data_IF_952635854626
#
_entry.id   IF_952635854626
#
_cell.length_a   1.000
_cell.length_b   1.000
_cell.length_c   1.000
_cell.angle_alpha   90.00
_cell.angle_beta   90.00
_cell.angle_gamma   90.00
#
_symmetry.space_group_name_H-M   'P 1'
#
loop_
_entity.id
_entity.type
_entity.pdbx_description
1 polymer ?
#
# COMPACT_ATOMS: atom_id res chain seq x y z
N UNK A 1 19.68 19.93 5.39
CA UNK A 1 18.20 19.76 5.85
C UNK A 1 18.35 18.22 5.03
N UNK A 2 17.92 17.39 5.77
CA UNK A 2 17.82 15.93 5.65
C UNK A 2 16.66 15.43 6.16
N UNK A 3 16.03 14.34 4.80
CA UNK A 3 14.79 13.74 4.58
C UNK A 3 14.69 12.55 4.76
N UNK A 4 13.81 12.04 6.31
CA UNK A 4 13.35 10.37 5.91
C UNK A 4 12.29 10.05 4.86
N UNK A 5 12.11 9.62 4.16
CA UNK A 5 10.96 8.56 3.41
C UNK A 5 10.42 7.92 3.57
N UNK A 6 9.62 7.39 4.53
CA UNK A 6 8.83 5.93 4.68
C UNK A 6 7.78 5.89 3.16
N UNK A 7 8.90 4.61 2.93
CA UNK A 7 8.60 4.15 1.44
C UNK A 7 7.64 3.18 1.72
N UNK A 8 7.36 2.07 0.00
CA UNK A 8 7.38 1.00 -0.40
C UNK A 8 6.19 1.16 -1.23
N UNK A 9 6.02 2.65 -1.80
CA UNK A 9 4.84 2.86 -2.48
C UNK A 9 5.49 3.55 -3.96
N UNK A 10 4.78 2.81 -5.10
CA UNK A 10 4.89 3.67 -6.44
C UNK A 10 5.40 5.38 -6.44
N UNK A 11 4.84 6.13 -5.65
CA UNK A 11 4.53 7.61 -4.99
C UNK A 11 5.94 7.79 -4.56
N UNK A 12 6.06 6.70 -3.25
CA UNK A 12 7.17 6.78 -2.54
C UNK A 12 8.61 7.13 -3.76
N UNK A 13 8.65 6.05 -4.63
CA UNK A 13 9.89 5.51 -5.50
C UNK A 13 10.24 6.98 -6.66
N UNK A 14 8.91 7.78 -6.66
CA UNK A 14 9.14 8.71 -8.14
C UNK A 14 9.58 10.17 -7.04
N UNK A 15 8.97 10.06 -5.85
CA UNK A 15 9.40 11.19 -4.85
C UNK A 15 11.04 11.11 -4.65
N UNK A 16 11.22 9.70 -4.49
CA UNK A 16 13.07 9.33 -4.14
C UNK A 16 13.42 9.40 -5.53
N UNK A 17 13.14 9.60 -6.65
CA UNK A 17 13.77 9.94 -8.08
C UNK A 17 14.11 11.35 -7.98
N UNK A 18 12.32 12.52 -7.36
CA UNK A 18 13.09 13.67 -7.93
C UNK A 18 13.64 14.49 -6.51
N UNK A 19 13.51 13.61 -5.50
CA UNK A 19 14.24 14.49 -4.16
C UNK A 19 16.32 13.73 -4.90
N UNK A 20 16.72 13.01 -5.37
CA UNK A 20 17.87 12.48 -5.70
C UNK A 20 18.15 13.65 -6.73
N UNK A 21 17.59 13.96 -8.37
CA UNK A 21 17.55 15.00 -8.90
C UNK A 21 17.57 16.15 -8.30
N UNK A 22 16.86 16.65 -7.78
CA UNK A 22 17.43 18.12 -6.61
C UNK A 22 18.40 18.18 -5.87
N UNK A 23 19.18 17.02 -5.51
CA UNK A 23 20.37 16.97 -5.20
C UNK A 23 19.98 17.21 -3.64
N UNK A 24 18.63 17.04 -3.24
CA UNK A 24 18.36 17.02 -1.94
C UNK A 24 19.31 15.51 -0.92
N UNK A 25 19.57 15.87 0.32
CA UNK A 25 20.14 14.93 1.15
C UNK A 25 18.73 14.40 2.02
N UNK A 26 18.43 12.86 1.80
CA UNK A 26 17.63 11.97 2.24
C UNK A 26 17.45 10.83 2.52
N UNK A 27 17.20 10.05 3.24
CA UNK A 27 17.36 8.29 3.17
C UNK A 27 15.41 7.78 2.93
N UNK A 28 15.53 6.83 2.23
CA UNK A 28 14.52 6.24 1.73
C UNK A 28 14.75 4.64 2.85
N UNK A 29 13.19 4.37 3.26
CA UNK A 29 13.38 3.30 4.35
C UNK A 29 12.13 2.34 3.73
N UNK A 30 12.33 1.11 3.68
CA UNK A 30 11.40 -0.01 3.35
C UNK A 30 11.44 -0.58 4.64
N UNK A 31 10.09 -0.89 4.90
CA UNK A 31 9.96 -1.77 6.41
C UNK A 31 10.26 -3.25 5.90
N UNK A 32 10.79 -3.72 4.93
CA UNK A 32 11.53 -5.12 5.02
C UNK A 32 10.55 -6.36 4.75
N UNK A 33 9.25 -5.86 4.07
CA UNK A 33 8.09 -6.64 3.47
C UNK A 33 8.27 -7.45 2.14
N UNK A 34 9.37 -7.66 1.87
CA UNK A 34 9.74 -7.88 0.09
C UNK A 34 10.91 -8.65 -0.41
N UNK A 35 11.18 -9.31 -0.26
CA UNK A 35 13.07 -10.06 -0.23
C UNK A 35 13.50 -9.60 -0.95
N UNK A 36 13.18 -8.47 -2.52
CA UNK A 36 14.20 -8.09 -3.29
C UNK A 36 13.20 -6.88 -3.27
N UNK A 37 13.26 -5.40 -2.84
CA UNK A 37 12.81 -4.38 -2.96
C UNK A 37 13.50 -3.72 -4.28
N UNK A 38 13.15 -2.69 -4.33
CA UNK A 38 13.30 -2.09 -5.46
C UNK A 38 14.25 -1.28 -5.24
N UNK A 39 15.52 -1.37 -5.91
CA UNK A 39 16.50 -0.01 -6.01
C UNK A 39 15.73 1.07 -5.70
N UNK A 40 16.95 2.04 -5.02
CA UNK A 40 16.13 3.58 -5.05
C UNK A 40 17.46 4.52 -5.32
N UNK A 41 16.97 5.71 -5.62
CA UNK A 41 18.54 6.35 -5.73
C UNK A 41 18.84 7.07 -5.04
N UNK A 42 18.70 6.86 -3.38
CA UNK A 42 18.58 7.57 -2.60
C UNK A 42 19.80 6.18 -1.52
N UNK A 43 20.28 6.28 -0.58
CA UNK A 43 20.92 5.58 1.02
C UNK A 43 19.48 5.22 1.35
N UNK A 44 19.47 4.03 1.25
CA UNK A 44 18.44 3.38 1.44
C UNK A 44 18.44 2.35 2.79
N UNK A 45 17.76 2.33 3.71
CA UNK A 45 17.23 1.46 4.99
C UNK A 45 16.39 0.15 4.95
N UNK A 46 16.66 -0.72 5.06
CA UNK A 46 15.63 -1.80 5.56
C UNK A 46 15.60 -2.59 6.73
N UNK A 47 14.29 -2.22 7.32
CA UNK A 47 13.68 -3.07 8.36
C UNK A 47 12.85 -1.86 9.16
N UNK A 48 12.65 -2.75 10.23
CA UNK A 48 11.81 -1.75 11.01
C UNK A 48 12.06 -0.24 12.05
N UNK A 49 11.84 0.11 12.63
CA UNK A 49 12.25 1.11 13.73
C UNK A 49 12.61 0.46 15.33
N UNK A 50 11.25 -0.13 15.16
CA UNK A 50 11.29 -0.43 17.11
C UNK A 50 9.93 -0.16 17.52
N UNK A 51 8.58 0.82 17.00
CA UNK A 51 7.72 1.56 17.22
C UNK A 51 7.87 2.57 16.99
N UNK A 52 7.44 3.96 17.61
CA UNK A 52 7.90 5.38 17.79
C UNK A 52 9.14 5.60 18.49
N UNK A 53 9.41 5.06 19.78
CA UNK A 53 10.21 5.49 20.41
C UNK A 53 11.59 5.38 19.27
N UNK A 54 11.96 3.85 19.14
CA UNK A 54 12.93 3.78 17.84
C UNK A 54 13.00 4.70 16.55
N UNK A 55 11.56 5.03 15.83
CA UNK A 55 11.69 6.15 14.96
C UNK A 55 12.12 7.42 15.52
N UNK A 56 11.64 7.93 16.69
CA UNK A 56 12.28 9.44 17.11
C UNK A 56 13.48 9.22 17.86
N UNK A 57 14.37 8.15 18.34
CA UNK A 57 15.69 7.86 18.27
C UNK A 57 16.26 8.31 17.16
N UNK A 58 15.71 7.22 16.22
CA UNK A 58 16.29 7.29 14.29
C UNK A 58 16.37 8.83 13.72
N UNK A 59 15.43 9.60 14.24
CA UNK A 59 15.04 10.84 13.78
C UNK A 59 16.09 11.79 14.54
N UNK A 60 16.50 12.10 16.08
CA UNK A 60 17.34 12.11 16.94
C UNK A 60 18.84 12.06 16.42
N UNK A 61 19.16 11.16 15.78
CA UNK A 61 20.81 9.92 15.49
C UNK A 61 21.30 10.53 14.40
N UNK A 62 20.23 10.38 13.15
CA UNK A 62 20.54 10.51 11.96
C UNK A 62 20.19 12.43 11.54
N UNK A 63 19.51 13.34 12.39
CA UNK A 63 19.80 14.52 12.26
C UNK A 63 18.48 14.91 11.11
N UNK A 64 17.28 13.77 10.78
CA UNK A 64 16.71 14.09 10.01
C UNK A 64 15.97 15.36 10.39
N UNK A 65 15.67 16.34 9.64
CA UNK A 65 14.75 17.56 9.40
C UNK A 65 13.21 17.43 9.01
N UNK A 66 13.07 16.28 8.38
CA UNK A 66 11.76 16.46 7.44
C UNK A 66 11.28 15.38 7.26
N UNK A 67 10.05 14.32 7.82
CA UNK A 67 9.52 13.16 7.51
C UNK A 67 8.85 13.01 6.38
N UNK A 68 8.89 12.33 5.47
CA UNK A 68 7.98 12.26 4.19
C UNK A 68 7.17 10.36 4.84
N UNK A 69 5.73 10.56 4.99
CA UNK A 69 5.10 9.41 5.20
C UNK A 69 4.85 9.14 3.69
N UNK A 70 5.26 8.37 2.56
CA UNK A 70 5.12 7.97 1.20
C UNK A 70 4.62 6.34 1.60
N UNK A 71 4.45 5.68 2.59
CA UNK A 71 3.88 4.25 2.92
C UNK A 71 2.46 3.76 1.89
N UNK A 72 2.18 2.82 2.04
CA UNK A 72 1.15 2.38 1.58
C UNK A 72 -0.16 2.71 2.51
N UNK A 73 -1.29 3.28 2.12
CA UNK A 73 -2.41 3.87 3.01
C UNK A 73 -3.03 3.34 4.02
N UNK A 74 -2.46 1.65 3.74
CA UNK A 74 -2.89 0.45 5.01
C UNK A 74 -1.71 -0.12 5.85
N UNK A 75 -0.78 0.91 5.76
CA UNK A 75 0.81 0.27 6.50
C UNK A 75 0.12 1.69 7.93
N UNK A 76 -0.83 1.81 8.60
CA UNK A 76 -1.73 2.36 9.29
C UNK A 76 -0.89 2.47 10.35
N UNK A 77 -0.39 1.51 10.82
CA UNK A 77 0.73 1.20 11.95
C UNK A 77 2.17 2.17 12.01
N UNK A 78 2.48 2.33 10.90
CA UNK A 78 3.86 3.24 10.59
C UNK A 78 3.55 4.54 10.29
N UNK A 79 2.17 4.94 9.66
CA UNK A 79 1.84 6.26 9.57
C UNK A 79 1.27 6.53 10.98
N UNK A 80 0.97 5.81 12.14
CA UNK A 80 0.75 6.50 13.38
C UNK A 80 2.02 6.54 14.31
N UNK A 81 2.85 5.47 14.11
CA UNK A 81 4.17 5.67 14.47
C UNK A 81 4.54 7.17 13.77
N UNK A 82 5.13 7.38 12.70
CA UNK A 82 5.33 9.00 12.23
C UNK A 82 4.71 9.76 12.81
N UNK A 83 3.50 9.92 13.00
CA UNK A 83 2.65 10.93 13.29
C UNK A 83 3.05 11.28 15.09
N UNK A 84 3.20 10.49 15.79
CA UNK A 84 3.63 10.61 17.26
C UNK A 84 5.23 10.69 17.25
N UNK A 85 6.10 10.09 16.49
CA UNK A 85 7.59 10.50 16.90
C UNK A 85 7.82 11.58 15.89
N UNK A 86 7.16 11.80 15.15
CA UNK A 86 7.41 13.46 14.33
C UNK A 86 7.25 14.41 15.60
N UNK A 87 5.62 14.34 16.67
CA UNK A 87 5.57 15.16 17.40
C UNK A 87 6.44 15.53 18.27
N UNK A 88 6.80 13.78 19.21
CA UNK A 88 7.99 14.04 20.43
C UNK A 88 8.69 14.58 19.73
N UNK A 89 9.38 14.25 18.74
CA UNK A 89 10.77 15.09 17.96
C UNK A 89 10.83 16.78 17.25
N UNK A 90 9.54 17.57 17.24
CA UNK A 90 8.96 18.03 17.04
C UNK A 90 9.49 18.82 15.32
N UNK A 91 9.75 17.21 14.86
CA UNK A 91 10.26 16.94 13.29
C UNK A 91 8.93 17.51 12.09
N UNK A 92 8.98 18.45 11.45
CA UNK A 92 8.10 18.04 10.00
C UNK A 92 6.89 16.90 9.37
N UNK A 93 6.17 16.77 9.39
CA UNK A 93 5.54 15.77 8.86
C UNK A 93 4.87 16.38 7.36
N UNK A 94 4.81 15.23 6.54
CA UNK A 94 3.52 15.42 5.92
C UNK A 94 3.68 13.91 4.34
N UNK A 95 2.34 13.86 4.41
CA UNK A 95 2.45 12.26 4.08
C UNK A 95 1.84 12.74 2.17
N UNK A 96 2.69 11.91 1.79
CA UNK A 96 1.77 11.84 0.11
C UNK A 96 0.97 10.50 0.45
N UNK A 97 -0.12 10.80 0.05
CA UNK A 97 -1.11 10.05 0.55
C UNK A 97 -1.79 10.25 -0.92
N UNK A 98 -2.52 9.19 -2.13
CA UNK A 98 -3.27 9.53 -2.97
C UNK A 98 -4.48 9.36 -2.41
N UNK A 99 -5.87 10.13 -3.14
CA UNK A 99 -6.97 9.84 -3.02
C UNK A 99 -7.62 8.49 -2.94
N UNK A 100 -8.72 7.86 -2.44
CA UNK A 100 -8.89 6.57 -2.39
C UNK A 100 -9.75 6.09 -3.86
N UNK A 101 -10.12 5.34 -4.39
CA UNK A 101 -10.57 5.29 -5.66
C UNK A 101 -12.29 5.57 -5.71
N UNK A 102 -12.53 5.82 -6.54
CA UNK A 102 -13.88 6.27 -6.34
C UNK A 102 -15.41 5.18 -7.08
N UNK A 103 -16.18 4.93 -6.76
CA UNK A 103 -16.87 4.46 -7.58
C UNK A 103 -17.09 4.91 -8.68
N UNK A 104 -16.97 3.77 -9.60
CA UNK A 104 -17.52 4.79 -11.06
C UNK A 104 -18.93 3.67 -11.52
N UNK A 105 -19.35 4.10 -12.92
CA UNK A 105 -20.76 3.31 -13.19
C UNK A 105 -20.40 1.98 -13.51
N UNK A 106 -21.11 1.23 -13.21
CA UNK A 106 -20.87 -0.04 -13.38
C UNK A 106 -20.06 -1.00 -12.18
N UNK A 107 -19.47 -0.66 -11.55
CA UNK A 107 -18.87 -0.85 -10.13
C UNK A 107 -19.98 -1.63 -8.89
N UNK A 108 -19.88 -3.08 -8.68
CA UNK A 108 -20.65 -3.56 -7.56
C UNK A 108 -19.35 -3.75 -6.82
N UNK A 109 -19.01 -2.43 -5.65
CA UNK A 109 -18.28 -2.65 -4.57
C UNK A 109 -19.44 -2.84 -3.30
N UNK A 110 -19.00 -3.31 -2.44
CA UNK A 110 -19.28 -4.02 -1.05
C UNK A 110 -18.50 -3.22 0.01
N UNK A 111 -19.03 -1.90 0.62
CA UNK A 111 -17.51 -0.86 1.03
C UNK A 111 -18.09 -2.52 2.76
N UNK A 112 -16.59 -2.47 2.89
CA UNK A 112 -16.35 -3.02 4.70
C UNK A 112 -15.14 -2.64 5.15
N UNK A 113 -15.36 -2.30 6.43
CA UNK A 113 -14.62 -1.54 7.33
C UNK A 113 -13.09 -2.17 7.57
N UNK A 114 -13.14 -3.17 7.68
CA UNK A 114 -11.71 -3.71 7.65
C UNK A 114 -12.13 -5.60 7.08
N UNK A 115 -10.82 -6.54 7.46
CA UNK A 115 -10.47 -8.09 6.75
C UNK A 115 -11.63 -8.85 7.40
N UNK A 116 -12.13 -8.78 8.89
CA UNK A 116 -12.77 -9.26 9.43
C UNK A 116 -14.33 -9.51 8.88
N UNK A 117 -14.53 -8.52 8.74
CA UNK A 117 -16.14 -7.92 7.95
C UNK A 117 -15.75 -8.43 6.55
N UNK A 118 -14.75 -8.44 6.04
CA UNK A 118 -14.75 -8.85 4.52
C UNK A 118 -15.21 -10.10 4.18
N UNK A 119 -14.40 -10.87 5.44
CA UNK A 119 -14.72 -12.31 5.53
C UNK A 119 -15.21 -12.79 6.05
N UNK A 120 -16.58 -11.87 6.95
CA UNK A 120 -17.95 -12.29 7.11
C UNK A 120 -18.74 -12.30 6.19
N UNK A 121 -18.74 -11.11 5.29
CA UNK A 121 -19.68 -10.64 4.41
C UNK A 121 -19.21 -11.24 3.10
N UNK A 122 -18.34 -12.43 3.32
CA UNK A 122 -18.13 -13.59 1.55
C UNK A 122 -19.77 -14.28 1.66
N UNK A 123 -20.19 -14.96 1.00
CA UNK A 123 -21.28 -15.96 0.87
C UNK A 123 -21.29 -17.20 1.47
N UNK A 124 -22.36 -17.65 1.92
CA UNK A 124 -22.34 -18.86 2.65
C UNK A 124 -22.25 -19.93 1.66
N UNK A 125 -22.32 -20.10 0.11
CA UNK A 125 -22.31 -20.76 -1.08
C UNK A 125 -21.46 -21.21 -1.05
N UNK A 126 -19.79 -22.27 -1.36
CA UNK A 126 -18.88 -21.98 -2.08
C UNK A 126 -18.62 -21.39 -3.72
N UNK A 127 -17.53 -20.42 -3.27
CA UNK A 127 -16.78 -19.63 -4.40
C UNK A 127 -15.72 -19.51 -4.70
N UNK A 128 -15.11 -19.18 -5.72
CA UNK A 128 -13.70 -18.86 -5.71
C UNK A 128 -13.66 -17.50 -5.37
N UNK A 129 -13.07 -16.70 -4.43
CA UNK A 129 -12.45 -15.60 -4.02
C UNK A 129 -11.13 -15.24 -4.61
N UNK A 130 -10.76 -14.03 -4.74
CA UNK A 130 -9.35 -13.28 -5.16
C UNK A 130 -9.20 -12.41 -3.82
N UNK A 131 -8.73 -12.84 -3.33
CA UNK A 131 -7.99 -11.97 -2.16
C UNK A 131 -6.54 -11.18 -2.77
N UNK A 132 -6.71 -9.79 -3.25
CA UNK A 132 -6.24 -9.01 -3.40
C UNK A 132 -5.68 -8.22 -2.44
N UNK A 133 -5.62 -8.72 -1.61
CA UNK A 133 -5.19 -8.00 -0.28
C UNK A 133 -3.70 -8.33 0.16
N UNK A 134 -2.96 -8.65 -0.60
CA UNK A 134 -1.31 -9.68 -0.17
C UNK A 134 -1.58 -10.48 1.15
N UNK A 135 -0.24 -10.63 1.88
CA UNK A 135 0.42 -11.76 2.70
C UNK A 135 -0.29 -11.70 3.59
N UNK A 136 -0.62 -10.38 4.49
CA UNK A 136 -0.81 -9.83 5.45
C UNK A 136 -2.55 -9.58 5.87
N UNK A 137 -2.60 -10.61 7.10
CA UNK A 137 -4.26 -10.28 7.93
C UNK A 137 -4.68 -10.93 6.61
N UNK A 138 -4.49 -12.27 6.35
CA UNK A 138 -5.29 -13.14 4.99
C UNK A 138 -6.08 -14.46 6.13
N UNK A 139 -5.53 -14.56 7.62
CA UNK A 139 -5.91 -15.48 8.17
C UNK A 139 -7.71 -15.41 9.02
N UNK A 140 -8.62 -14.39 9.00
CA UNK A 140 -9.41 -14.01 9.16
C UNK A 140 -10.48 -15.55 8.01
N UNK A 141 -10.07 -15.23 6.82
CA UNK A 141 -10.38 -16.43 5.66
C UNK A 141 -10.99 -17.40 6.00
N UNK A 142 -10.18 -17.97 7.02
CA UNK A 142 -9.82 -19.50 7.74
C UNK A 142 -11.14 -20.03 7.70
N UNK A 143 -12.17 -18.83 8.31
CA UNK A 143 -13.24 -19.03 8.83
C UNK A 143 -14.36 -19.72 8.14
N UNK A 144 -14.12 -19.72 6.89
CA UNK A 144 -14.85 -19.52 5.35
C UNK A 144 -14.14 -20.80 4.31
N UNK A 145 -14.04 -22.17 5.08
CA UNK A 145 -12.85 -22.93 4.45
C UNK A 145 -13.97 -23.44 3.16
N UNK A 146 -15.07 -23.16 3.06
CA UNK A 146 -15.83 -23.97 2.00
C UNK A 146 -15.21 -23.17 0.40
N UNK A 147 -15.01 -21.70 0.17
CA UNK A 147 -14.54 -21.55 -0.94
C UNK A 147 -13.00 -21.58 -1.12
N UNK A 148 -12.73 -21.52 -3.10
CA UNK A 148 -11.64 -21.36 -3.62
C UNK A 148 -11.12 -20.51 -3.54
N UNK A 149 -9.74 -20.08 -2.55
CA UNK A 149 -8.74 -18.66 -2.35
C UNK A 149 -8.08 -18.95 -3.56
N UNK A 150 -7.36 -17.61 -4.27
CA UNK A 150 -6.91 -17.21 -5.23
C UNK A 150 -5.92 -15.87 -4.38
N UNK A 151 -4.73 -16.27 -3.81
CA UNK A 151 -4.00 -15.05 -3.23
C UNK A 151 -2.86 -14.11 -4.43
N UNK A 152 -2.56 -13.25 -4.16
CA UNK A 152 -1.37 -13.14 -4.92
C UNK A 152 -0.32 -11.88 -4.28
N UNK A 153 0.70 -12.54 -3.81
CA UNK A 153 1.71 -12.05 -3.05
C UNK A 153 2.69 -11.59 -4.32
N UNK A 154 4.04 -10.52 -3.79
CA UNK A 154 5.04 -10.15 -4.26
C UNK A 154 6.27 -11.46 -4.30
N UNK A 155 6.36 -12.07 -3.27
CA UNK A 155 7.34 -12.97 -3.34
C UNK A 155 6.48 -14.65 -2.62
N UNK A 156 7.39 -15.19 -2.96
CA UNK A 156 6.92 -16.77 -2.10
C UNK A 156 6.52 -16.69 -0.96
N UNK A 157 5.66 -17.49 -0.39
CA UNK A 157 5.47 -17.81 1.08
C UNK A 157 6.32 -18.67 1.92
N UNK A 158 6.70 -17.69 2.78
CA UNK A 158 8.29 -18.65 4.01
C UNK A 158 7.23 -19.48 4.86
N UNK A 159 6.31 -19.64 4.71
CA UNK A 159 5.65 -20.53 5.86
C UNK A 159 4.18 -20.95 5.40
N UNK A 160 3.96 -21.74 5.55
CA UNK A 160 2.47 -22.17 5.19
C UNK A 160 1.46 -21.22 5.30
N UNK A 161 0.66 -21.65 4.67
CA UNK A 161 -0.71 -20.85 4.74
C UNK A 161 -1.87 -21.09 5.88
N UNK A 162 -2.43 -19.94 6.46
CA UNK A 162 -3.43 -20.40 7.06
C UNK A 162 -4.61 -21.31 6.51
N UNK A 163 -5.08 -21.16 5.69
CA UNK A 163 -5.63 -22.34 4.77
C UNK A 163 -5.59 -23.19 3.48
N UNK A 164 -5.77 -23.66 2.91
CA UNK A 164 -5.79 -23.90 1.26
C UNK A 164 -6.02 -22.63 0.41
N UNK A 165 -4.96 -22.72 -0.37
CA UNK A 165 -5.33 -21.43 -1.32
C UNK A 165 -4.11 -21.42 -2.75
N UNK A 166 -4.45 -20.89 -3.65
CA UNK A 166 -3.44 -20.99 -4.80
C UNK A 166 -2.89 -19.68 -4.46
N UNK A 167 -1.50 -18.96 -4.92
CA UNK A 167 -0.83 -18.41 -4.81
C UNK A 167 0.02 -18.16 -6.05
N UNK A 168 -0.40 -16.92 -6.61
CA UNK A 168 -0.09 -16.54 -7.69
C UNK A 168 1.19 -15.01 -7.03
N UNK A 169 2.25 -16.18 -7.65
CA UNK A 169 3.57 -15.00 -7.03
C UNK A 169 3.96 -13.91 -8.50
N UNK A 170 3.60 -12.74 -8.22
CA UNK A 170 3.33 -11.55 -9.38
C UNK A 170 3.94 -10.18 -8.81
N UNK A 171 4.44 -9.04 -9.59
CA UNK A 171 4.58 -8.04 -9.37
C UNK A 171 3.93 -6.97 -10.36
N UNK A 172 3.32 -6.22 -9.63
CA UNK A 172 2.76 -4.71 -10.53
C UNK A 172 3.90 -4.18 -11.40
N UNK A 173 3.22 -2.99 -11.79
CA UNK A 173 1.83 -2.80 -12.54
C UNK A 173 1.30 -3.88 -12.67
N UNK A 174 -0.06 -4.00 -12.70
CA UNK A 174 -1.11 -4.76 -13.47
C UNK A 174 -1.68 -4.25 -14.46
N UNK A 175 -1.60 -5.11 -15.79
CA UNK A 175 -2.93 -4.51 -16.15
C UNK A 175 -4.03 -5.03 -16.69
N UNK A 176 -5.28 -4.46 -17.50
CA UNK A 176 -6.64 -4.72 -17.60
C UNK A 176 -6.75 -5.66 -17.99
N UNK A 177 -5.93 -6.38 -19.21
CA UNK A 177 -5.99 -7.84 -20.32
C UNK A 177 -5.29 -8.49 -19.21
N UNK A 178 -4.57 -8.59 -18.63
CA UNK A 178 -4.17 -9.30 -17.55
C UNK A 178 -5.15 -9.84 -16.51
N UNK A 179 -5.62 -9.39 -16.33
CA UNK A 179 -6.34 -9.34 -14.74
C UNK A 179 -7.62 -10.13 -14.89
N UNK A 180 -8.27 -9.82 -16.50
CA UNK A 180 -9.36 -10.03 -17.14
C UNK A 180 -9.20 -11.72 -17.26
N UNK A 181 -8.09 -12.21 -18.14
CA UNK A 181 -7.48 -13.42 -18.79
C UNK A 181 -7.17 -14.06 -17.32
N UNK A 182 -6.39 -13.40 -15.67
CA UNK A 182 -6.47 -14.21 -14.64
C UNK A 182 -7.92 -15.01 -13.94
N UNK A 183 -8.67 -13.93 -14.16
CA UNK A 183 -10.03 -13.44 -13.33
C UNK A 183 -10.98 -14.87 -14.22
N UNK A 184 -11.12 -14.89 -15.41
CA UNK A 184 -11.56 -16.48 -15.95
C UNK A 184 -11.05 -17.45 -16.18
N UNK A 185 -9.46 -17.79 -16.29
CA UNK A 185 -9.45 -18.77 -16.18
C UNK A 185 -9.63 -19.14 -15.01
N UNK A 186 -9.72 -18.63 -13.92
CA UNK A 186 -9.90 -18.92 -12.12
C UNK A 186 -11.27 -19.19 -11.76
N UNK A 187 -12.20 -18.56 -12.47
CA UNK A 187 -13.34 -18.77 -12.75
C UNK A 187 -13.81 -17.83 -10.96
N UNK A 188 -13.23 -16.74 -11.05
CA UNK A 188 -13.37 -15.75 -9.73
C UNK A 188 -14.99 -15.10 -9.95
N UNK A 189 -15.44 -15.37 -8.48
CA UNK A 189 -16.80 -15.44 -8.69
C UNK A 189 -16.22 -13.86 -7.69
N UNK A 190 -15.48 -13.55 -6.66
CA UNK A 190 -15.88 -12.28 -5.39
C UNK A 190 -14.06 -11.68 -5.49
N UNK A 191 -13.84 -10.24 -5.33
CA UNK A 191 -12.91 -9.88 -4.76
C UNK A 191 -12.56 -9.38 -3.64
N UNK A 192 -11.81 -9.43 -2.93
CA UNK A 192 -11.59 -9.02 -1.65
C UNK A 192 -10.18 -7.76 -2.08
N UNK A 193 -10.61 -6.41 -1.64
CA UNK A 193 -9.45 -5.56 -2.37
C UNK A 193 -9.55 -4.45 -1.28
N UNK A 194 -8.20 -3.98 -1.02
CA UNK A 194 -8.02 -2.39 -0.42
C UNK A 194 -8.36 -1.74 -1.14
N UNK A 195 -8.65 -0.34 -0.88
CA UNK A 195 -8.66 0.84 -1.37
C UNK A 195 -7.90 1.91 -1.53
N UNK A 196 -6.81 1.59 -2.10
CA UNK A 196 -5.37 1.74 -2.15
C UNK A 196 -5.29 2.57 -3.00
N UNK A 197 -6.29 3.30 -3.45
CA UNK A 197 -6.06 4.30 -4.48
C UNK A 197 -5.03 4.00 -5.64
N UNK A 198 -4.41 5.09 -6.40
CA UNK A 198 -3.36 5.14 -7.42
C UNK A 198 -3.49 3.78 -8.39
N UNK A 199 -2.72 3.80 -9.46
CA UNK A 199 -2.95 3.55 -10.72
C UNK A 199 -2.59 1.96 -10.99
N UNK A 200 -1.34 1.93 -9.91
CA UNK A 200 -0.73 0.24 -10.65
C UNK A 200 -1.29 -0.50 -9.74
N UNK A 201 -2.75 -0.73 -9.11
CA UNK A 201 -3.30 -1.90 -8.31
C UNK A 201 -4.61 -1.71 -8.78
N UNK A 202 -5.39 -0.58 -9.53
CA UNK A 202 -6.41 -0.46 -10.13
C UNK A 202 -7.30 -1.13 -11.01
N UNK A 203 -6.32 -2.15 -12.21
CA UNK A 203 -6.88 -2.61 -12.87
C UNK A 203 -7.52 -4.27 -12.59
N UNK A 204 -7.15 -4.38 -11.45
CA UNK A 204 -8.47 -5.75 -10.87
C UNK A 204 -9.87 -5.43 -10.18
N UNK A 205 -9.95 -3.54 -9.81
CA UNK A 205 -10.96 -3.46 -10.58
C UNK A 205 -12.26 -2.93 -11.48
N UNK A 206 -10.79 -2.77 -12.33
CA UNK A 206 -11.25 -2.52 -13.44
C UNK A 206 -11.90 -3.78 -14.49
N UNK A 207 -11.19 -4.32 -14.31
CA UNK A 207 -11.75 -6.34 -14.58
C UNK A 207 -12.85 -6.71 -13.88
N UNK A 208 -12.92 -6.42 -12.55
CA UNK A 208 -13.93 -6.12 -11.55
C UNK A 208 -15.21 -6.12 -12.51
N UNK A 209 -15.27 -5.00 -13.00
CA UNK A 209 -16.48 -4.23 -12.92
C UNK A 209 -16.48 -5.38 -14.46
N UNK A 210 -15.92 -5.20 -15.84
CA UNK A 210 -16.14 -5.78 -16.98
C UNK A 210 -16.69 -7.09 -16.68
N UNK A 211 -16.17 -7.81 -15.88
CA UNK A 211 -16.96 -9.13 -15.48
C UNK A 211 -17.95 -9.16 -14.49
N UNK A 212 -18.74 -7.74 -14.29
CA UNK A 212 -19.14 -7.61 -13.35
C UNK A 212 -19.58 -8.41 -12.05
N UNK A 213 -18.48 -8.17 -11.73
CA UNK A 213 -17.98 -9.07 -10.03
C UNK A 213 -18.24 -7.78 -8.72
N UNK A 214 -18.92 -8.69 -7.88
CA UNK A 214 -18.80 -8.13 -6.62
C UNK A 214 -17.35 -7.99 -6.37
N UNK A 215 -16.93 -6.71 -5.63
CA UNK A 215 -15.73 -6.14 -4.93
C UNK A 215 -16.25 -5.90 -3.44
N UNK A 216 -15.75 -6.85 -2.41
CA UNK A 216 -15.58 -6.75 -1.07
C UNK A 216 -14.41 -5.76 -0.77
N UNK A 217 -15.16 -3.77 -1.30
CA UNK A 217 -13.93 -3.32 -0.89
C UNK A 217 -13.72 -2.57 0.62
N UNK A 218 -12.27 -2.95 1.49
CA UNK A 218 -11.69 -2.62 2.24
C UNK A 218 -11.60 -0.97 2.06
N UNK A 219 -12.45 -0.29 3.65
CA UNK A 219 -12.32 0.81 3.20
C UNK A 219 -10.46 0.91 4.08
N UNK A 220 -9.89 2.75 4.23
CA UNK A 220 -9.04 3.24 4.69
C UNK A 220 -8.35 2.79 6.15
N UNK A 221 -8.03 2.46 6.76
CA UNK A 221 -7.83 2.92 7.96
C UNK A 221 -8.12 4.70 8.54
N UNK A 222 -8.17 4.64 10.09
CA UNK A 222 -8.55 6.34 10.17
C UNK A 222 -7.41 5.96 10.46
N UNK A 223 -6.51 7.77 10.54
CA UNK A 223 -5.50 7.72 10.74
C UNK A 223 -5.64 9.04 11.62
N UNK A 224 -4.41 9.20 12.71
CA UNK A 224 -4.81 11.24 13.33
C UNK A 224 -4.11 12.27 12.04
N UNK A 225 -4.67 13.40 12.27
CA UNK A 225 -4.79 14.43 11.29
C UNK A 225 -2.96 14.63 11.10
N UNK A 226 -3.02 14.62 10.15
CA UNK A 226 -1.28 15.34 9.09
C UNK A 226 -1.73 15.76 8.35
N UNK A 227 -0.51 16.88 8.29
CA UNK A 227 -0.27 17.14 6.52
C UNK A 227 -0.63 16.51 5.46
N UNK A 228 -1.22 16.48 4.43
CA UNK A 228 -1.31 15.66 3.21
C UNK A 228 -1.54 16.33 1.99
N UNK A 229 -0.27 15.48 1.30
CA UNK A 229 -0.68 16.06 -0.55
C UNK A 229 -1.04 14.51 -1.23
N UNK A 230 -1.43 14.90 -2.04
CA UNK A 230 -1.27 13.82 -3.33
C UNK A 230 -0.18 13.34 -4.15
N UNK A 231 0.48 14.80 -4.59
CA UNK A 231 1.66 14.75 -5.70
C UNK A 231 2.85 14.89 -4.70
N UNK A 232 3.86 14.54 -5.57
CA UNK A 232 5.42 14.38 -5.40
C UNK A 232 5.50 16.03 -5.60
N UNK A 233 4.72 17.08 -6.29
CA UNK A 233 5.21 18.27 -6.49
C UNK A 233 4.91 19.02 -5.38
N UNK A 234 3.86 18.80 -4.64
CA UNK A 234 3.92 19.54 -3.65
C UNK A 234 4.37 19.09 -2.26
N UNK A 235 5.51 17.76 -2.28
CA UNK A 235 5.88 17.58 -1.20
C UNK A 235 7.34 18.22 -1.29
N UNK A 236 7.68 18.21 -2.80
CA UNK A 236 9.27 18.69 -3.12
C UNK A 236 8.96 20.61 -2.59
N UNK A 237 7.53 21.07 -2.63
CA UNK A 237 7.77 22.56 -2.81
C UNK A 237 7.75 22.66 -1.08
N UNK A 238 6.76 21.81 -0.44
CA UNK A 238 7.13 21.77 0.61
C UNK A 238 8.42 21.65 1.76
N UNK A 239 9.33 20.76 0.71
CA UNK A 239 11.21 20.57 1.26
C UNK A 239 12.19 22.38 0.96
N UNK A 240 10.92 22.75 0.40
CA UNK A 240 11.95 24.58 0.19
C UNK A 240 11.96 24.20 -1.54
N UNK A 241 11.35 23.22 -2.38
CA UNK A 241 12.35 23.29 -3.57
C UNK A 241 11.15 23.42 -5.28
N UNK A 242 11.33 23.89 -6.11
CA UNK A 242 10.31 23.62 -6.99
C UNK A 242 10.67 22.47 -7.98
N UNK A 243 9.71 21.41 -7.61
CA UNK A 243 9.43 20.36 -8.98
C UNK A 243 9.71 21.19 -10.18
N UNK A 244 11.35 20.62 -10.72
CA UNK A 244 11.28 20.78 -12.32
C UNK A 244 10.50 20.20 -12.80
N UNK A 245 9.39 20.29 -13.32
CA UNK A 245 8.49 19.69 -14.22
C UNK A 245 9.49 19.96 -15.34
N UNK A 246 10.26 18.65 -16.08
CA UNK A 246 11.21 18.93 -17.12
C UNK A 246 10.51 19.87 -18.43
N UNK A 247 11.11 20.71 -18.94
CA UNK A 247 10.91 20.97 -20.45
C UNK A 247 11.26 20.05 -21.61
#
# INVERSE_FOLDING_TARGET
MRALILGGTADASLLAAEIARAGLDAVYSYGGRTRTPADQPLPTRIGGFGGVSGLADYIGREGITHVIDATHPFAAEMSRHAVKACAETTTPLIALERAPWTRASGDNWIDVADVNTAAAALPEAPANVFLAIGRQHIAPFATKPQHTYTLRFVDPPEAPLPFAADVIVSRGPFTLHSELEMMRRRGIAWIVARNSGGDGARAKIDAARRLGLPVLMISRPQLPERRRVERVADVMQWLGHRACLGA
#
